data_IF_101358178135
#
_entry.id   IF_101358178135
#
_cell.length_a   1.000
_cell.length_b   1.000
_cell.length_c   1.000
_cell.angle_alpha   90.00
_cell.angle_beta   90.00
_cell.angle_gamma   90.00
#
_symmetry.space_group_name_H-M   'P 1'
#
loop_
_entity.id
_entity.type
_entity.pdbx_description
1 polymer ?
#
# COMPACT_ATOMS: atom_id res chain seq x y z
N UNK A 1 -18.36 -13.59 18.51
CA UNK A 1 -17.50 -12.28 19.04
C UNK A 1 -17.97 -11.62 17.54
N UNK A 2 -18.40 -10.41 17.38
CA UNK A 2 -18.08 -9.98 16.22
C UNK A 2 -17.23 -9.01 16.26
N UNK A 3 -16.41 -8.98 14.95
CA UNK A 3 -14.99 -8.17 14.34
C UNK A 3 -15.76 -6.71 13.90
N UNK A 4 -15.64 -6.17 15.30
CA UNK A 4 -15.81 -4.67 14.76
C UNK A 4 -14.43 -3.49 14.48
N UNK A 5 -14.36 -3.56 13.04
CA UNK A 5 -13.59 -3.22 12.19
C UNK A 5 -13.44 -1.47 12.03
N UNK A 6 -12.91 -0.74 12.15
CA UNK A 6 -13.12 0.66 12.09
C UNK A 6 -12.91 1.05 10.28
N UNK A 7 -13.73 0.87 9.45
CA UNK A 7 -13.49 0.91 8.11
C UNK A 7 -12.76 2.04 7.01
N UNK A 8 -12.96 3.36 7.88
CA UNK A 8 -12.57 4.10 7.38
C UNK A 8 -10.99 4.38 8.20
N UNK A 9 -10.60 3.90 9.25
CA UNK A 9 -9.52 4.06 9.52
C UNK A 9 -8.54 3.08 8.43
N UNK A 10 -9.30 1.78 8.61
CA UNK A 10 -8.60 0.70 7.52
C UNK A 10 -8.46 1.34 6.32
N UNK A 11 -9.27 2.03 5.46
CA UNK A 11 -8.90 3.07 4.49
C UNK A 11 -7.73 3.64 4.33
N UNK A 12 -7.51 4.50 5.50
CA UNK A 12 -6.43 5.55 5.64
C UNK A 12 -5.24 4.99 5.63
N UNK A 13 -5.14 3.76 6.40
CA UNK A 13 -4.08 2.77 6.38
C UNK A 13 -3.50 2.01 4.85
N UNK A 14 -4.51 1.55 4.07
CA UNK A 14 -4.13 1.70 2.71
C UNK A 14 -4.22 2.58 2.06
N UNK A 15 -4.52 3.58 2.21
CA UNK A 15 -3.43 4.66 1.38
C UNK A 15 -2.25 5.40 1.62
N UNK A 16 -2.14 5.25 3.14
CA UNK A 16 -1.03 5.54 3.76
C UNK A 16 0.03 4.44 3.26
N UNK A 17 -0.03 3.06 3.08
CA UNK A 17 0.42 2.05 2.44
C UNK A 17 0.84 2.11 1.05
N UNK A 18 -0.34 2.68 0.14
CA UNK A 18 0.30 2.85 -1.09
C UNK A 18 1.19 4.74 -1.06
N UNK A 19 0.83 5.30 -0.81
CA UNK A 19 1.80 6.67 -0.37
C UNK A 19 3.23 6.43 -0.04
N UNK A 20 3.10 5.54 0.84
CA UNK A 20 4.56 5.28 1.29
C UNK A 20 5.44 4.11 0.29
N UNK A 21 5.01 3.40 -0.42
CA UNK A 21 5.32 2.79 -1.37
C UNK A 21 5.80 3.94 -2.82
N UNK A 22 4.58 4.33 -2.94
CA UNK A 22 5.06 5.48 -4.47
C UNK A 22 6.59 6.42 -3.73
N UNK A 23 5.96 6.92 -2.96
CA UNK A 23 7.45 7.57 -2.36
C UNK A 23 8.96 6.81 -2.21
N UNK A 24 8.75 5.57 -1.83
CA UNK A 24 9.95 4.68 -1.80
C UNK A 24 10.46 4.34 -3.46
N UNK A 25 9.66 4.57 -4.41
CA UNK A 25 10.13 3.99 -5.76
C UNK A 25 11.13 5.04 -6.12
N UNK A 26 12.16 4.90 -6.69
CA UNK A 26 12.69 6.64 -7.02
C UNK A 26 12.51 7.01 -8.21
N UNK A 27 12.19 8.33 -8.19
CA UNK A 27 11.70 8.91 -9.45
C UNK A 27 13.50 9.63 -10.39
N UNK A 28 14.25 9.82 -9.74
CA UNK A 28 15.41 10.12 -10.33
C UNK A 28 15.96 9.09 -10.83
N UNK A 29 16.91 10.12 -12.15
CA UNK A 29 17.44 9.16 -13.07
C UNK A 29 19.04 9.13 -12.15
N UNK A 30 19.85 8.32 -12.79
CA UNK A 30 20.87 7.95 -11.73
C UNK A 30 21.85 9.78 -11.97
N UNK A 31 22.49 9.28 -10.68
CA UNK A 31 23.48 10.73 -10.57
C UNK A 31 24.35 10.99 -11.80
N UNK A 32 24.38 12.51 -12.21
CA UNK A 32 25.43 12.86 -13.28
C UNK A 32 26.98 12.21 -12.85
N UNK A 33 27.37 11.77 -13.75
CA UNK A 33 29.11 11.05 -13.23
C UNK A 33 29.86 12.28 -13.21
N UNK A 34 30.37 12.07 -11.70
CA UNK A 34 31.45 13.08 -11.63
C UNK A 34 32.78 12.72 -11.56
N UNK A 35 33.19 13.29 -11.65
CA UNK A 35 35.09 13.45 -12.14
C UNK A 35 35.96 13.39 -11.04
N UNK A 36 35.50 12.04 -10.69
CA UNK A 36 36.70 11.75 -9.35
C UNK A 36 37.28 10.14 -9.42
N UNK A 37 37.88 9.91 -8.54
CA UNK A 37 38.18 8.52 -9.38
C UNK A 37 37.71 7.13 -9.55
N UNK A 38 38.46 6.78 -10.50
CA UNK A 38 37.18 5.94 -10.77
C UNK A 38 36.67 4.84 -9.69
N UNK A 39 37.50 4.21 -8.97
CA UNK A 39 37.20 3.24 -8.06
C UNK A 39 35.95 3.99 -7.11
N UNK A 40 36.23 5.33 -6.45
CA UNK A 40 35.56 6.17 -5.53
C UNK A 40 33.81 6.61 -6.21
N UNK A 41 34.03 6.69 -7.91
CA UNK A 41 32.92 6.94 -8.84
C UNK A 41 31.81 5.29 -9.10
N UNK A 42 32.69 4.37 -9.15
CA UNK A 42 32.20 3.00 -9.22
C UNK A 42 31.52 2.38 -7.53
N UNK A 43 32.38 2.89 -6.41
CA UNK A 43 31.53 2.48 -5.21
C UNK A 43 30.66 3.33 -5.25
N UNK A 44 30.64 4.42 -5.49
CA UNK A 44 28.98 5.38 -5.13
C UNK A 44 28.21 4.99 -5.55
N UNK A 45 28.12 4.54 -7.09
CA UNK A 45 27.03 4.02 -8.07
C UNK A 45 27.18 2.67 -7.79
N UNK A 46 27.64 1.53 -7.09
CA UNK A 46 27.10 0.70 -6.37
C UNK A 46 26.43 0.51 -5.39
N UNK A 47 26.67 1.40 -4.32
CA UNK A 47 25.81 1.99 -3.27
C UNK A 47 24.56 2.32 -3.52
N UNK A 48 24.67 3.26 -4.61
CA UNK A 48 23.19 4.13 -5.08
C UNK A 48 22.19 2.82 -5.56
N UNK A 49 23.12 2.47 -6.56
CA UNK A 49 22.05 1.09 -6.76
C UNK A 49 21.54 0.00 -6.04
N UNK A 50 22.25 -0.16 -4.90
CA UNK A 50 21.59 -1.01 -4.11
C UNK A 50 20.70 -0.27 -3.15
N UNK A 51 21.00 1.13 -3.01
CA UNK A 51 19.84 1.79 -2.54
C UNK A 51 18.62 1.83 -3.27
N UNK A 52 18.76 2.22 -4.08
CA UNK A 52 17.60 2.19 -5.32
C UNK A 52 17.09 0.85 -5.43
N UNK A 53 17.47 -0.25 -5.30
CA UNK A 53 17.18 -1.55 -5.77
C UNK A 53 16.49 -1.79 -4.12
N UNK A 54 16.59 -2.00 -3.05
CA UNK A 54 16.17 -1.76 -1.68
C UNK A 54 14.98 -0.79 -1.42
N UNK A 55 14.90 0.53 -2.10
CA UNK A 55 13.70 1.22 -1.76
C UNK A 55 12.67 0.27 -2.84
N UNK A 56 13.37 -0.24 -4.27
CA UNK A 56 11.75 -0.55 -4.71
C UNK A 56 11.53 -1.66 -4.31
N UNK A 57 12.33 -2.84 -3.67
CA UNK A 57 11.98 -3.87 -3.22
C UNK A 57 10.45 -3.45 -2.06
N UNK A 58 11.00 -2.66 -1.31
CA UNK A 58 10.27 -2.12 -0.31
C UNK A 58 8.90 -1.22 -0.64
N UNK A 59 8.97 -0.51 -1.57
CA UNK A 59 7.96 -0.23 -2.31
C UNK A 59 6.93 -1.31 -2.69
N UNK A 60 7.53 -1.85 -3.02
CA UNK A 60 6.58 -3.16 -4.18
C UNK A 60 5.58 -4.04 -2.75
N UNK A 61 6.76 -4.16 -1.77
CA UNK A 61 6.29 -4.78 -0.39
C UNK A 61 4.89 -3.54 -0.04
N UNK A 62 4.96 -2.76 0.45
CA UNK A 62 4.22 -1.77 0.86
C UNK A 62 2.88 -1.54 -0.31
N UNK A 63 2.87 -2.01 -1.30
CA UNK A 63 2.09 -2.01 -2.63
C UNK A 63 0.98 -3.08 -2.64
N UNK A 64 1.95 -4.48 -2.22
CA UNK A 64 1.21 -5.68 -2.41
C UNK A 64 0.52 -5.55 -0.83
N UNK A 65 1.20 -4.75 0.49
CA UNK A 65 0.42 -4.88 1.90
C UNK A 65 -0.79 -4.34 1.72
N UNK A 66 -0.96 -2.64 0.99
CA UNK A 66 -1.95 -2.05 0.42
C UNK A 66 -2.96 -3.04 -0.06
N UNK A 67 -2.78 -3.92 -1.63
CA UNK A 67 -3.73 -4.30 -2.09
C UNK A 67 -4.35 -5.05 -1.70
N UNK A 68 -3.68 -6.26 -0.29
CA UNK A 68 -4.11 -7.15 0.57
C UNK A 68 -5.16 -6.46 1.19
N UNK A 69 -4.99 -5.25 2.08
CA UNK A 69 -5.51 -4.84 3.14
C UNK A 69 -6.86 -4.45 2.32
N UNK A 70 -6.85 -3.77 0.78
CA UNK A 70 -8.07 -2.89 0.44
C UNK A 70 -9.16 -4.20 -0.26
N UNK A 71 -8.43 -5.20 -0.49
CA UNK A 71 -8.75 -6.48 -0.54
C UNK A 71 -10.70 -6.73 0.44
N UNK A 72 -9.49 -6.35 2.04
CA UNK A 72 -10.01 -7.32 3.14
C UNK A 72 -11.04 -6.30 3.23
N UNK A 73 -10.97 -4.80 2.92
CA UNK A 73 -11.92 -3.42 3.68
C UNK A 73 -12.83 -3.75 2.42
N UNK A 74 -12.83 -4.04 1.55
CA UNK A 74 -14.02 -4.07 0.46
C UNK A 74 -14.81 -5.33 0.96
N UNK A 75 -14.02 -6.44 1.25
CA UNK A 75 -15.13 -7.93 1.41
C UNK A 75 -16.04 -7.32 2.97
N UNK A 76 -15.58 -6.34 3.88
CA UNK A 76 -16.28 -5.94 4.86
C UNK A 76 -17.47 -5.29 4.71
N UNK A 77 -17.00 -4.35 3.70
CA UNK A 77 -18.17 -3.04 3.21
C UNK A 77 -19.00 -4.19 2.24
N UNK A 78 -18.59 -4.91 1.90
CA UNK A 78 -19.68 -5.58 0.99
C UNK A 78 -20.43 -6.75 2.01
N UNK A 79 -19.73 -7.40 2.54
CA UNK A 79 -20.60 -8.30 3.87
C UNK A 79 -21.61 -6.90 4.80
N UNK A 80 -21.19 -6.02 4.87
CA UNK A 80 -22.19 -5.09 5.90
C UNK A 80 -23.47 -4.31 5.06
N UNK A 81 -23.53 -4.29 3.53
CA UNK A 81 -24.44 -3.73 2.72
C UNK A 81 -25.32 -4.87 2.72
N UNK A 82 -24.90 -6.37 2.66
CA UNK A 82 -25.74 -7.59 2.85
C UNK A 82 -26.32 -7.40 3.67
N UNK A 83 -25.76 -7.60 4.75
CA UNK A 83 -26.08 -7.45 6.24
C UNK A 83 -27.51 -6.54 7.03
N UNK A 84 -26.80 -5.01 5.68
CA UNK A 84 -28.10 -3.97 5.50
C UNK A 84 -29.52 -4.46 4.72
N UNK A 85 -28.82 -5.00 3.75
CA UNK A 85 -30.46 -5.42 2.77
C UNK A 85 -30.75 -6.25 3.32
N UNK A 86 -30.75 -7.49 4.05
CA UNK A 86 -31.01 -8.35 4.42
C UNK A 86 -31.96 -8.21 5.38
N UNK A 87 -31.70 -6.94 6.36
CA UNK A 87 -32.50 -6.50 7.14
C UNK A 87 -33.53 -5.69 7.05
N UNK A 88 -33.30 -5.25 6.03
CA UNK A 88 -34.51 -4.42 5.16
C UNK A 88 -35.21 -5.12 4.59
N UNK A 89 -34.98 -6.04 3.75
CA UNK A 89 -36.09 -7.34 3.64
C UNK A 89 -36.65 -8.17 4.21
N UNK A 90 -36.28 -8.13 5.98
CA UNK A 90 -37.00 -8.89 6.36
C UNK A 90 -37.93 -7.17 7.59
N UNK A 91 -37.55 -6.57 7.41
CA UNK A 91 -38.58 -5.24 8.11
C UNK A 91 -39.91 -5.85 7.91
N UNK A 92 -41.00 -5.99 9.23
CA UNK A 92 -41.80 -6.44 9.43
C UNK A 92 -43.03 -6.18 8.42
N UNK A 93 -43.11 -7.94 7.71
CA UNK A 93 -44.17 -7.64 7.21
C UNK A 93 -45.41 -7.38 7.70
N UNK A 94 -46.21 -6.43 7.40
CA UNK A 94 -47.90 -6.20 7.53
C UNK A 94 -48.28 -7.42 8.29
N UNK A 95 -48.28 -7.11 9.89
CA UNK A 95 -49.29 -8.01 10.63
C UNK A 95 -50.52 -6.34 10.87
#
# INVERSE_FOLDING_TARGET
MGLNIDLDRARQVVQGLKGLGDHLVPTGAPAAESAGPEKSVAAVSAVSASGDHVAKEYGALLQEAAAFLGRAVQAFESMDQNNAANIHSSGPQNM
#
